data_IF_083144299233
#
_entry.id   IF_083144299233
#
_cell.length_a   1.000
_cell.length_b   1.000
_cell.length_c   1.000
_cell.angle_alpha   90.00
_cell.angle_beta   90.00
_cell.angle_gamma   90.00
#
_symmetry.space_group_name_H-M   'P 1'
#
loop_
_entity.id
_entity.type
_entity.pdbx_description
1 polymer ?
#
# COMPACT_ATOMS: atom_id res chain seq x y z
N UNK A 1 -0.13 -0.39 -20.96
CA UNK A 1 -1.29 0.78 -19.94
C UNK A 1 0.01 1.26 -18.76
N UNK A 2 -0.10 2.32 -18.19
CA UNK A 2 0.63 2.98 -17.19
C UNK A 2 -0.30 3.92 -16.73
N UNK A 3 -0.12 3.92 -15.09
CA UNK A 3 -1.36 4.66 -14.48
C UNK A 3 0.02 5.48 -13.48
N UNK A 4 0.42 6.97 -13.83
CA UNK A 4 1.08 8.24 -13.19
C UNK A 4 0.14 8.13 -11.83
N UNK A 5 1.26 8.39 -10.50
CA UNK A 5 1.06 8.72 -9.61
C UNK A 5 2.21 9.87 -8.39
N UNK A 6 1.22 10.63 -7.72
CA UNK A 6 2.16 11.40 -6.78
C UNK A 6 1.70 11.82 -5.52
N UNK A 7 2.50 12.05 -4.80
CA UNK A 7 2.06 12.33 -3.33
C UNK A 7 1.55 13.71 -3.57
N UNK A 8 0.92 14.36 -2.23
CA UNK A 8 0.22 15.46 -2.23
C UNK A 8 0.63 16.64 -3.25
N UNK A 9 2.23 16.80 -2.69
CA UNK A 9 3.31 18.31 -2.95
C UNK A 9 3.25 17.75 -4.65
N UNK A 10 3.66 16.70 -5.07
CA UNK A 10 4.24 16.42 -6.20
C UNK A 10 5.46 16.20 -6.37
N UNK A 11 6.42 16.42 -5.03
CA UNK A 11 7.78 15.83 -5.33
C UNK A 11 7.99 14.25 -5.41
N UNK A 12 7.23 13.65 -5.25
CA UNK A 12 7.20 12.10 -5.20
C UNK A 12 6.36 11.95 -6.24
N UNK A 13 7.10 11.07 -7.45
CA UNK A 13 6.13 10.71 -8.69
C UNK A 13 6.65 9.45 -8.71
N UNK A 14 5.89 8.49 -9.16
CA UNK A 14 5.74 7.01 -9.75
C UNK A 14 4.58 6.77 -11.49
N UNK A 15 5.36 5.77 -11.38
CA UNK A 15 3.83 4.98 -12.24
C UNK A 15 3.98 3.33 -11.60
N UNK A 16 2.63 3.28 -12.07
CA UNK A 16 2.32 1.73 -12.38
C UNK A 16 2.17 1.21 -13.46
N UNK A 17 2.61 -0.31 -13.58
CA UNK A 17 2.40 -0.24 -15.24
C UNK A 17 1.33 -1.32 -15.07
N UNK A 18 1.15 -2.26 -15.93
CA UNK A 18 0.36 -3.18 -15.53
C UNK A 18 -1.19 -3.16 -14.83
N UNK A 19 -2.08 -1.86 -14.70
CA UNK A 19 -2.37 -1.62 -13.68
C UNK A 19 -3.75 -2.81 -13.70
N UNK A 20 -4.25 -3.27 -15.07
CA UNK A 20 -5.43 -4.51 -14.86
C UNK A 20 -4.74 -5.56 -14.29
N UNK A 21 -3.31 -5.48 -13.77
CA UNK A 21 -2.98 -7.37 -13.62
C UNK A 21 -2.79 -7.05 -11.77
N UNK A 22 -3.75 -5.86 -11.36
CA UNK A 22 -3.66 -5.56 -10.00
C UNK A 22 -5.09 -5.93 -9.45
N UNK A 23 -4.85 -6.32 -8.35
CA UNK A 23 -6.34 -6.37 -7.26
C UNK A 23 -6.51 -5.03 -6.43
N UNK A 24 -7.91 -4.61 -6.42
CA UNK A 24 -8.26 -3.42 -5.75
C UNK A 24 -8.99 -4.10 -4.54
N UNK A 25 -8.90 -3.96 -3.14
CA UNK A 25 -9.25 -4.03 -2.27
C UNK A 25 -9.38 -2.60 -1.01
N UNK A 26 -10.63 -2.99 -0.35
CA UNK A 26 -10.73 -1.91 0.90
C UNK A 26 -10.38 -2.47 2.19
N UNK A 27 -9.33 -1.77 2.97
CA UNK A 27 -9.17 -2.85 3.97
C UNK A 27 -9.31 -2.21 5.06
N UNK A 28 -10.02 -2.61 6.20
CA UNK A 28 -10.39 -2.04 7.79
C UNK A 28 -9.80 -2.49 8.92
N UNK A 29 -8.72 -2.63 8.68
CA UNK A 29 -8.01 -3.26 9.99
C UNK A 29 -7.35 -1.99 10.33
N UNK A 30 -7.27 -2.21 12.17
CA UNK A 30 -7.21 -1.28 12.97
C UNK A 30 -5.68 -0.37 12.71
N UNK A 31 -4.61 -0.86 12.07
CA UNK A 31 -3.53 -0.39 11.33
C UNK A 31 -3.45 0.51 10.25
N UNK A 32 -4.60 0.20 9.63
CA UNK A 32 -4.88 1.40 8.04
C UNK A 32 -5.16 2.36 8.98
N UNK A 33 -6.31 2.30 9.89
CA UNK A 33 -6.66 3.75 10.74
C UNK A 33 -5.02 4.59 11.53
N UNK A 34 -4.60 3.33 12.07
CA UNK A 34 -4.08 3.49 13.20
C UNK A 34 -2.81 4.54 11.74
N UNK A 35 -2.49 4.08 10.84
CA UNK A 35 -0.76 4.46 10.37
C UNK A 35 -1.79 6.29 9.28
N UNK A 36 -2.90 6.31 9.18
CA UNK A 36 -3.55 7.16 8.90
C UNK A 36 -3.98 8.37 9.68
N UNK A 37 -3.93 7.75 10.83
CA UNK A 37 -4.06 8.70 12.35
C UNK A 37 -2.43 9.67 12.57
N UNK A 38 -1.27 8.07 12.50
CA UNK A 38 0.07 8.93 12.71
C UNK A 38 0.33 9.56 11.52
N UNK A 39 0.47 9.42 10.41
CA UNK A 39 0.09 10.55 9.41
C UNK A 39 -0.18 11.76 9.78
N UNK A 40 -1.23 11.88 10.17
CA UNK A 40 -1.85 13.04 10.84
C UNK A 40 -3.12 13.45 9.55
N UNK A 41 -3.50 12.20 8.46
CA UNK A 41 -4.01 12.73 7.96
C UNK A 41 -5.16 11.55 7.22
N UNK A 42 -6.08 10.91 8.38
CA UNK A 42 -6.62 10.12 8.43
C UNK A 42 -8.27 9.99 7.75
N UNK A 43 -8.87 11.70 7.59
CA UNK A 43 -9.79 11.99 6.30
C UNK A 43 -9.62 11.97 4.80
N UNK A 44 -8.31 11.19 4.65
CA UNK A 44 -7.55 11.65 3.57
C UNK A 44 -7.23 10.24 3.04
N UNK A 45 -7.22 9.55 4.06
CA UNK A 45 -6.59 8.06 3.62
C UNK A 45 -7.33 6.82 4.02
N UNK A 46 -8.45 7.21 4.85
CA UNK A 46 -9.27 6.41 5.66
C UNK A 46 -11.10 6.56 5.12
N UNK A 47 -11.86 5.87 4.68
CA UNK A 47 -13.45 6.45 4.67
C UNK A 47 -13.94 6.33 5.90
N UNK A 48 -15.08 6.30 5.38
CA UNK A 48 -16.00 7.00 6.85
C UNK A 48 -16.08 5.62 7.60
N UNK A 49 -15.62 4.44 6.91
CA UNK A 49 -16.01 3.14 7.75
C UNK A 49 -14.53 2.52 8.01
N UNK A 50 -13.87 3.78 8.51
CA UNK A 50 -12.29 3.40 8.82
C UNK A 50 -11.76 2.24 7.88
N UNK A 51 -11.64 2.21 6.59
CA UNK A 51 -11.79 1.54 5.24
C UNK A 51 -10.54 2.12 4.60
N UNK A 52 -9.13 1.70 4.04
CA UNK A 52 -8.15 2.24 3.20
C UNK A 52 -8.51 1.65 2.03
N UNK A 53 -8.52 2.64 0.86
CA UNK A 53 -8.38 1.38 -0.91
C UNK A 53 -7.05 1.50 -1.11
N UNK A 54 -6.64 0.26 -1.60
CA UNK A 54 -5.42 -0.87 -1.70
C UNK A 54 -5.39 -1.43 -2.68
N UNK A 55 -4.53 -0.77 -4.01
CA UNK A 55 -4.35 -1.26 -5.46
C UNK A 55 -2.94 -2.72 -4.73
N UNK A 56 -3.68 -3.50 -5.04
CA UNK A 56 -2.34 -4.66 -4.61
C UNK A 56 -1.84 -5.31 -5.93
N UNK A 57 -0.55 -5.02 -5.91
CA UNK A 57 0.41 -5.68 -7.13
C UNK A 57 1.35 -6.30 -7.04
N UNK A 58 1.93 -6.68 -8.25
CA UNK A 58 3.56 -7.20 -8.02
C UNK A 58 4.39 -6.08 -8.07
N UNK A 59 5.21 -6.06 -6.89
CA UNK A 59 6.43 -4.70 -6.89
C UNK A 59 7.03 -4.12 -8.54
N UNK A 60 7.47 -5.21 -9.19
CA UNK A 60 8.21 -5.10 -10.55
C UNK A 60 7.60 -4.01 -11.55
N UNK A 61 6.13 -3.26 -10.78
CA UNK A 61 5.03 -3.03 -12.02
C UNK A 61 5.02 -1.41 -11.32
N UNK A 62 6.25 -1.07 -9.92
CA UNK A 62 6.38 -0.01 -9.80
C UNK A 62 7.07 0.82 -9.71
N UNK A 63 7.46 2.64 -10.63
CA UNK A 63 8.61 2.82 -10.75
C UNK A 63 8.19 4.23 -10.01
N UNK A 64 9.61 4.42 -9.77
CA UNK A 64 9.80 5.96 -9.18
C UNK A 64 10.55 6.91 -10.22
N UNK A 65 9.72 7.53 -10.94
CA UNK A 65 10.24 8.71 -11.76
C UNK A 65 10.68 10.12 -11.41
N UNK A 66 10.41 10.69 -10.19
CA UNK A 66 10.92 11.13 -9.63
C UNK A 66 11.04 11.48 -8.00
N UNK A 67 11.47 12.27 -7.53
CA UNK A 67 11.66 12.67 -5.55
C UNK A 67 11.81 11.46 -4.74
N UNK A 68 13.04 10.15 -5.78
CA UNK A 68 13.28 8.78 -4.73
C UNK A 68 13.75 9.34 -3.15
N UNK A 69 14.38 10.48 -2.93
CA UNK A 69 14.81 10.85 -1.49
C UNK A 69 13.96 10.91 -0.84
N UNK A 70 12.61 11.66 -1.32
CA UNK A 70 11.41 11.67 -0.46
C UNK A 70 10.71 10.76 -0.05
N UNK A 71 11.05 9.32 -0.36
CA UNK A 71 10.60 7.84 0.08
C UNK A 71 11.12 7.78 1.49
N UNK A 72 10.40 7.62 2.11
CA UNK A 72 10.27 7.53 3.46
C UNK A 72 9.52 6.18 4.34
N UNK A 73 10.18 5.51 4.93
CA UNK A 73 10.13 4.02 5.33
C UNK A 73 9.66 4.37 7.10
N UNK A 74 8.23 3.84 7.14
CA UNK A 74 7.87 3.12 8.75
C UNK A 74 7.19 2.18 9.32
N UNK A 75 7.14 1.07 10.32
CA UNK A 75 6.25 0.33 10.82
C UNK A 75 5.68 0.53 11.97
N UNK A 76 4.54 0.37 12.14
CA UNK A 76 3.95 0.26 13.83
C UNK A 76 4.43 -0.46 14.26
N UNK A 77 5.21 -1.85 13.95
CA UNK A 77 5.89 -2.37 14.99
C UNK A 77 6.96 -3.18 14.52
N UNK A 78 8.16 -3.76 15.44
CA UNK A 78 9.16 -3.84 14.69
C UNK A 78 9.28 -5.43 14.36
N UNK A 79 7.87 -5.58 13.82
CA UNK A 79 7.92 -7.32 13.23
C UNK A 79 6.85 -6.90 12.08
N UNK A 80 6.22 -5.70 11.84
CA UNK A 80 4.77 -4.93 11.21
C UNK A 80 5.17 -5.01 9.62
N UNK A 81 4.03 -4.82 8.99
CA UNK A 81 4.69 -4.37 7.56
C UNK A 81 5.04 -2.77 7.49
N UNK A 82 6.05 -3.06 6.49
CA UNK A 82 6.24 -1.92 6.01
C UNK A 82 5.91 -1.08 5.13
N UNK A 83 5.49 0.22 5.79
CA UNK A 83 4.78 1.45 4.97
C UNK A 83 5.87 2.71 4.64
N UNK A 84 5.18 2.53 3.42
CA UNK A 84 6.17 3.88 2.55
C UNK A 84 5.11 5.06 2.46
N UNK A 85 6.00 5.91 2.19
CA UNK A 85 4.92 7.25 2.19
C UNK A 85 6.09 8.58 1.75
N UNK A 86 5.47 9.54 1.48
CA UNK A 86 6.50 10.70 1.21
C UNK A 86 6.37 11.20 2.46
N UNK A 87 7.83 11.62 2.65
CA UNK A 87 8.40 12.41 3.58
C UNK A 87 8.24 13.81 3.46
N UNK A 88 8.22 14.74 2.41
CA UNK A 88 7.52 16.05 1.96
C UNK A 88 6.90 16.15 2.51
N UNK A 89 5.60 15.25 2.20
CA UNK A 89 4.57 15.89 2.93
C UNK A 89 3.19 14.67 3.39
N UNK A 90 3.77 13.60 4.62
CA UNK A 90 3.45 12.74 4.75
C UNK A 90 2.52 11.95 3.46
N UNK A 91 2.17 12.00 2.48
CA UNK A 91 1.45 10.96 1.80
C UNK A 91 1.55 9.86 1.71
N UNK A 92 0.55 8.67 2.02
CA UNK A 92 0.76 7.44 1.87
C UNK A 92 1.42 7.02 0.44
N UNK A 93 2.39 5.50 0.08
CA UNK A 93 2.43 5.77 -0.88
C UNK A 93 2.10 3.58 -0.95
N UNK A 94 2.39 3.25 0.04
CA UNK A 94 2.38 1.76 -0.72
C UNK A 94 2.76 0.91 0.94
N UNK A 95 2.42 -0.46 0.94
CA UNK A 95 2.35 -1.15 1.85
C UNK A 95 3.47 -2.58 1.54
N UNK A 96 4.59 -3.13 1.86
CA UNK A 96 5.22 -4.05 1.22
C UNK A 96 5.47 -5.18 2.53
N UNK A 97 5.23 -6.09 2.75
CA UNK A 97 6.29 -7.60 3.56
C UNK A 97 7.44 -6.82 3.70
N UNK A 98 8.45 -7.26 5.12
CA UNK A 98 9.41 -7.30 5.30
C UNK A 98 10.44 -7.95 4.54
N UNK A 99 9.79 -9.37 4.35
CA UNK A 99 10.73 -10.25 3.24
C UNK A 99 10.38 -9.78 1.87
N UNK A 100 11.32 -8.77 1.19
CA UNK A 100 11.56 -8.41 0.04
C UNK A 100 11.11 -9.79 -1.22
N UNK A 101 11.51 -10.73 -1.04
CA UNK A 101 11.51 -12.12 -1.80
C UNK A 101 9.94 -12.57 -1.66
N UNK A 102 9.11 -11.97 -1.01
CA UNK A 102 7.59 -11.85 -1.87
C UNK A 102 7.37 -10.48 -2.33
N UNK A 103 7.29 -10.68 -3.53
CA UNK A 103 7.47 -9.09 -3.93
C UNK A 103 6.09 -8.25 -4.43
N UNK A 104 5.25 -8.17 -3.25
CA UNK A 104 3.89 -8.17 -2.94
C UNK A 104 3.85 -6.70 -2.83
N UNK A 105 3.27 -5.50 -3.27
CA UNK A 105 3.38 -4.34 -3.26
C UNK A 105 1.55 -4.01 -2.91
N UNK A 106 0.78 -3.27 -1.88
CA UNK A 106 -0.31 -2.98 -1.81
C UNK A 106 -0.20 -1.11 -1.88
N UNK A 107 -0.70 -0.46 -2.79
CA UNK A 107 -0.36 0.94 -3.03
C UNK A 107 -1.58 1.26 -2.37
N UNK A 108 -1.48 2.66 -1.79
CA UNK A 108 -2.73 3.84 -0.85
C UNK A 108 -3.31 4.72 -1.91
N UNK A 109 -4.56 4.57 -1.66
CA UNK A 109 -5.40 5.41 -3.42
C UNK A 109 -4.90 6.52 -3.32
N UNK A 110 -4.28 7.26 -2.19
CA UNK A 110 -4.27 8.61 -1.60
C UNK A 110 -3.46 9.49 -3.08
N UNK A 111 -2.29 9.07 -3.33
CA UNK A 111 -1.27 9.48 -4.11
C UNK A 111 -1.62 8.97 -5.16
N UNK A 112 -2.34 7.43 -6.16
CA UNK A 112 -2.50 7.31 -7.08
C UNK A 112 -3.64 7.85 -7.90
N UNK A 113 -4.73 8.31 -6.80
CA UNK A 113 -6.05 9.25 -7.61
C UNK A 113 -5.98 10.70 -8.01
N UNK A 114 -4.77 11.06 -7.53
CA UNK A 114 -3.90 12.38 -7.59
C UNK A 114 -3.99 13.17 -9.44
N UNK A 115 -3.95 12.31 -10.15
CA UNK A 115 -3.60 12.37 -11.66
C UNK A 115 -4.82 12.59 -12.56
N UNK A 116 -5.12 10.94 -11.81
CA UNK A 116 -6.54 10.44 -12.77
C UNK A 116 -7.10 9.51 -11.58
N UNK A 117 -8.44 9.30 -11.90
CA UNK A 117 -9.47 8.44 -11.23
C UNK A 117 -8.55 6.90 -11.20
N UNK A 118 -8.45 6.62 -10.30
CA UNK A 118 -8.15 4.86 -10.35
C UNK A 118 -9.23 4.04 -11.40
N UNK A 119 -10.39 3.85 -11.33
CA UNK A 119 -11.16 3.51 -12.30
C UNK A 119 -11.23 3.37 -13.60
N UNK A 120 -10.36 4.45 -13.97
CA UNK A 120 -9.78 4.53 -15.60
C UNK A 120 -8.86 3.50 -15.90
N UNK A 121 -7.71 2.94 -14.79
CA UNK A 121 -6.89 2.16 -15.34
C UNK A 121 -7.25 1.11 -14.24
N UNK A 122 -7.38 0.69 -13.28
CA UNK A 122 -7.54 -0.36 -12.35
C UNK A 122 -8.70 -1.26 -12.44
N UNK A 123 -8.98 -2.27 -12.08
CA UNK A 123 -10.48 -2.99 -11.84
C UNK A 123 -10.93 -2.61 -10.95
N UNK A 124 -12.17 -2.38 -10.60
CA UNK A 124 -13.29 -2.04 -9.55
C UNK A 124 -13.02 -2.78 -8.22
N UNK A 125 -13.27 -2.47 -7.20
CA UNK A 125 -12.63 -2.96 -5.77
C UNK A 125 -13.61 -4.44 -5.49
N UNK A 126 -12.89 -5.18 -5.49
CA UNK A 126 -12.99 -7.01 -5.50
C UNK A 126 -13.48 -7.28 -3.85
N UNK A 127 -12.50 -6.57 -3.21
CA UNK A 127 -12.69 -7.08 -1.52
C UNK A 127 -12.60 -6.61 -0.66
N UNK A 128 -13.59 -6.53 -0.08
CA UNK A 128 -13.39 -5.95 1.49
C UNK A 128 -13.13 -7.30 2.06
N UNK A 129 -11.60 -6.38 3.09
CA UNK A 129 -10.60 -7.14 4.34
C UNK A 129 -10.44 -6.38 5.51
N UNK A 130 -10.29 -7.41 6.25
CA UNK A 130 -10.44 -7.29 8.11
C UNK A 130 -11.37 -6.55 8.51
N UNK A 131 -13.03 -7.06 7.90
CA UNK A 131 -14.26 -6.18 8.24
C UNK A 131 -14.39 -6.37 9.50
N UNK A 132 -14.44 -7.17 10.16
CA UNK A 132 -14.28 -7.45 11.70
C UNK A 132 -13.79 -6.31 12.36
N UNK A 133 -12.68 -5.46 11.77
CA UNK A 133 -11.86 -3.96 12.44
C UNK A 133 -12.83 -2.99 12.15
N UNK A 134 -13.99 -2.85 11.14
CA UNK A 134 -14.56 -1.54 10.48
C UNK A 134 -15.45 -0.88 11.72
N UNK A 135 -15.63 0.58 11.34
CA UNK A 135 -16.63 1.04 12.32
C UNK A 135 -17.81 1.38 11.72
N UNK A 136 -18.46 0.48 11.25
CA UNK A 136 -19.54 0.12 10.90
C UNK A 136 -19.99 -0.74 10.14
N UNK A 137 -21.15 -1.33 8.95
CA UNK A 137 -21.30 -2.30 8.41
C UNK A 137 -20.40 -2.22 7.48
N UNK A 138 -20.01 -2.42 6.29
CA UNK A 138 -19.00 -2.85 5.12
C UNK A 138 -19.73 -3.51 3.95
N UNK A 139 -19.78 -3.06 3.32
CA UNK A 139 -20.06 -4.37 2.18
C UNK A 139 -19.41 -5.62 2.36
N UNK A 140 -20.10 -6.37 1.59
CA UNK A 140 -18.75 -8.03 1.50
C UNK A 140 -18.39 -8.10 0.52
N UNK A 141 -17.83 -7.17 -0.20
CA UNK A 141 -17.41 -8.07 -1.67
C UNK A 141 -16.16 -8.86 -1.62
N UNK A 142 -15.82 -9.93 -2.40
CA UNK A 142 -15.10 -10.80 -2.40
C UNK A 142 -15.74 -12.44 -3.04
N UNK A 143 -15.36 -13.45 -2.38
CA UNK A 143 -16.18 -14.44 -3.17
C UNK A 143 -14.65 -15.36 -3.76
N UNK A 144 -15.50 -16.87 -4.66
CA UNK A 144 -14.73 -17.34 -5.24
C UNK A 144 -13.79 -16.75 -6.59
N UNK A 145 -14.23 -16.00 -7.26
CA UNK A 145 -13.41 -15.41 -8.12
C UNK A 145 -12.71 -14.39 -7.57
N UNK A 146 -12.58 -13.90 -6.85
CA UNK A 146 -11.86 -12.76 -6.36
C UNK A 146 -10.72 -13.72 -5.63
N UNK A 147 -11.29 -14.75 -4.72
CA UNK A 147 -10.68 -15.68 -4.24
C UNK A 147 -9.31 -16.28 -5.12
N UNK A 148 -9.45 -17.06 -6.45
CA UNK A 148 -8.90 -17.20 -7.74
C UNK A 148 -8.09 -16.39 -8.12
N UNK A 149 -8.21 -14.80 -8.56
CA UNK A 149 -7.71 -13.93 -9.07
C UNK A 149 -6.28 -14.21 -7.76
N UNK A 150 -6.60 -13.51 -6.94
CA UNK A 150 -5.75 -13.68 -5.50
C UNK A 150 -4.97 -14.76 -5.42
N UNK A 151 -5.54 -15.78 -5.85
CA UNK A 151 -4.29 -17.60 -6.14
C UNK A 151 -3.49 -17.24 -7.36
N UNK A 152 -3.93 -16.72 -8.43
CA UNK A 152 -2.89 -16.23 -9.57
C UNK A 152 -1.87 -15.26 -9.29
N UNK A 153 -2.41 -14.20 -8.77
CA UNK A 153 -1.16 -13.70 -8.01
C UNK A 153 -0.46 -14.13 -7.29
N UNK A 154 -0.47 -14.81 -6.49
CA UNK A 154 -0.08 -15.45 -5.48
C UNK A 154 0.97 -16.40 -6.18
N UNK A 155 0.55 -17.19 -7.48
CA UNK A 155 1.48 -18.11 -8.29
C UNK A 155 2.65 -17.15 -9.24
N UNK A 156 1.91 -16.04 -9.32
CA UNK A 156 2.96 -14.67 -9.78
C UNK A 156 4.33 -14.62 -9.27
N UNK A 157 3.84 -14.25 -7.95
CA UNK A 157 4.58 -13.82 -6.83
C UNK A 157 5.54 -15.36 -6.62
N UNK A 158 5.23 -16.05 -6.83
CA UNK A 158 6.48 -18.12 -6.59
C UNK A 158 6.88 -18.09 -7.58
N UNK A 159 6.57 -17.69 -8.86
CA UNK A 159 7.45 -17.65 -9.99
C UNK A 159 8.50 -16.53 -10.19
N UNK A 160 8.05 -15.21 -9.64
CA UNK A 160 8.84 -14.21 -9.82
C UNK A 160 10.24 -14.25 -8.56
N UNK A 161 9.82 -15.14 -7.77
CA UNK A 161 11.09 -15.99 -6.82
C UNK A 161 12.01 -16.72 -6.88
N UNK A 162 11.77 -17.65 -8.22
CA UNK A 162 12.49 -18.42 -8.98
C UNK A 162 13.39 -17.93 -9.90
N UNK A 163 12.58 -16.81 -10.86
CA UNK A 163 13.19 -15.76 -11.75
C UNK A 163 14.57 -15.01 -11.34
N UNK A 164 14.13 -14.43 -9.86
CA UNK A 164 14.48 -13.42 -9.70
C UNK A 164 14.13 -12.16 -9.80
N UNK A 165 12.95 -12.20 -10.41
CA UNK A 165 12.37 -10.58 -10.71
C UNK A 165 11.77 -10.08 -9.95
N UNK A 166 11.83 -10.77 -8.56
CA UNK A 166 11.22 -10.16 -7.01
C UNK A 166 12.70 -9.06 -6.92
N UNK A 167 13.82 -8.77 -7.43
CA UNK A 167 14.07 -7.87 -6.81
C UNK A 167 14.44 -6.59 -8.04
N UNK A 168 13.46 -6.61 -8.81
CA UNK A 168 13.11 -5.56 -9.30
C UNK A 168 11.82 -4.84 -8.81
N UNK A 169 12.25 -4.04 -7.78
CA UNK A 169 11.50 -3.09 -7.07
C UNK A 169 12.21 -1.93 -6.25
N UNK A 170 11.15 -0.88 -6.28
CA UNK A 170 11.85 0.93 -6.06
C UNK A 170 12.04 0.79 -4.46
N UNK A 171 11.33 -0.37 -3.26
CA UNK A 171 11.33 0.09 -2.14
C UNK A 171 12.70 -1.30 -1.84
N UNK A 172 13.27 -1.75 -2.09
CA UNK A 172 14.22 -2.30 -2.13
C UNK A 172 15.62 -2.45 -2.50
N UNK A 173 16.89 -2.46 -1.95
CA UNK A 173 18.25 -2.54 -2.81
C UNK A 173 18.04 -3.98 -3.30
N UNK A 174 19.57 -4.02 -3.72
CA UNK A 174 19.74 -5.50 -4.34
C UNK A 174 20.56 -6.56 -3.53
N UNK A 175 20.52 -6.31 -2.12
CA UNK A 175 20.50 -6.71 -1.17
C UNK A 175 19.27 -7.48 -0.45
N UNK A 176 18.59 -6.29 -0.46
CA UNK A 176 17.19 -6.81 0.22
C UNK A 176 16.77 -5.90 1.51
N UNK A 177 17.54 -5.15 1.43
CA UNK A 177 17.45 -3.97 3.05
C UNK A 177 16.28 -2.89 2.18
N UNK A 178 15.33 -2.44 2.84
CA UNK A 178 14.51 -1.25 2.31
C UNK A 178 15.35 -0.05 1.95
N UNK A 179 15.13 0.30 0.88
CA UNK A 179 15.92 1.68 0.42
C UNK A 179 15.68 3.24 1.30
N UNK A 180 15.00 3.19 2.24
CA UNK A 180 15.03 3.96 3.67
C UNK A 180 14.49 3.65 4.92
N UNK A 181 15.79 4.14 5.78
CA UNK A 181 15.70 4.00 7.14
C UNK A 181 14.18 3.54 7.35
N UNK A 182 13.87 2.29 8.67
CA UNK A 182 12.85 2.02 8.67
C UNK A 182 12.70 2.45 10.28
N UNK A 183 11.68 3.56 10.28
CA UNK A 183 11.23 4.58 11.45
C UNK A 183 10.42 3.63 12.35
N UNK A 184 10.28 3.26 13.91
CA UNK A 184 9.53 2.10 14.49
C UNK A 184 9.10 3.57 15.53
N UNK A 185 8.17 3.74 15.44
CA UNK A 185 7.71 5.17 16.30
C UNK A 185 7.64 4.39 17.91
N UNK A 186 7.85 4.90 18.89
CA UNK A 186 7.35 4.33 20.31
C UNK A 186 6.01 3.92 20.61
N UNK A 187 6.25 3.20 21.08
CA UNK A 187 4.92 2.30 21.36
C UNK A 187 3.98 3.14 22.08
N UNK A 188 4.57 4.10 22.94
CA UNK A 188 3.11 5.60 23.29
C UNK A 188 2.53 6.43 21.99
N UNK A 189 3.28 6.83 21.18
CA UNK A 189 2.92 7.17 20.07
C UNK A 189 1.99 6.25 19.10
N UNK A 190 2.46 4.93 18.85
CA UNK A 190 1.27 3.79 18.00
C UNK A 190 -0.34 3.83 19.21
N UNK A 191 0.36 3.89 20.50
CA UNK A 191 -1.00 3.85 21.18
C UNK A 191 -2.02 5.26 21.25
N UNK A 192 -1.29 6.30 21.24
CA UNK A 192 -2.31 7.63 21.09
C UNK A 192 -2.82 7.56 19.38
N UNK A 193 -1.82 7.17 18.86
CA UNK A 193 -2.83 7.18 17.58
C UNK A 193 -3.70 5.86 17.42
N UNK A 194 -3.82 4.48 18.07
CA UNK A 194 -4.90 3.83 17.78
C UNK A 194 -5.97 4.03 18.65
N UNK A 195 -5.90 5.19 19.90
CA UNK A 195 -6.88 5.71 20.77
C UNK A 195 -7.75 6.74 19.76
N UNK A 196 -7.07 7.87 18.86
CA UNK A 196 -7.34 8.55 18.15
C UNK A 196 -8.37 7.46 16.92
N UNK A 197 -7.98 6.59 16.21
CA UNK A 197 -8.68 5.82 15.56
C UNK A 197 -9.49 5.09 15.76
N UNK A 198 -10.47 4.98 16.99
CA UNK A 198 -11.12 4.65 17.56
C UNK A 198 -13.02 4.83 17.17
#
# INVERSE_FOLDING_TARGET
MVHPFQCLCGTLRGEVHEPRRAMRAVCYCRDCRTYAHWLGKPQQVVDALGGTDIVATHARYVRLTAGATSLACMSLSPRGLLRWYASCCHTPVANTPRGWKLPYVGLVHTGLARVQPLETSFPPVQMDINIGSALGPTPKRGGPMAMAKFGGMVLGFSMARLTGGYRSTPFFDQEGRPVAPVKVPPLVEVQAARQAAR
#
